data_IF_802932551752
#
_entry.id   IF_802932551752
#
_cell.length_a   1.000
_cell.length_b   1.000
_cell.length_c   1.000
_cell.angle_alpha   90.00
_cell.angle_beta   90.00
_cell.angle_gamma   90.00
#
_symmetry.space_group_name_H-M   'P 1'
#
loop_
_entity.id
_entity.type
_entity.pdbx_description
1 polymer ?
#
# COMPACT_ATOMS: atom_id res chain seq x y z
N UNK A 1 -22.10 -25.43 28.59
CA UNK A 1 -20.68 -25.98 28.20
C UNK A 1 -20.60 -26.40 26.98
N UNK A 2 -21.86 -27.35 26.11
CA UNK A 2 -21.95 -27.53 24.75
C UNK A 2 -21.67 -26.28 23.93
N UNK A 3 -22.26 -25.25 23.48
CA UNK A 3 -22.20 -23.83 23.19
C UNK A 3 -20.74 -23.40 22.91
N UNK A 4 -20.25 -23.53 24.42
CA UNK A 4 -19.04 -22.65 24.47
C UNK A 4 -17.95 -23.76 23.83
N UNK A 5 -17.79 -24.78 23.70
CA UNK A 5 -16.64 -25.67 23.15
C UNK A 5 -16.93 -25.50 21.39
N UNK A 6 -18.25 -25.37 21.23
CA UNK A 6 -18.70 -25.04 19.48
C UNK A 6 -17.99 -23.95 19.19
N UNK A 7 -18.03 -22.63 19.77
CA UNK A 7 -17.76 -21.40 19.69
C UNK A 7 -15.99 -21.64 19.43
N UNK A 8 -15.20 -22.40 21.06
CA UNK A 8 -14.01 -22.34 20.87
C UNK A 8 -13.42 -23.58 19.42
N UNK A 9 -14.26 -24.48 19.01
CA UNK A 9 -13.95 -25.24 18.21
C UNK A 9 -13.72 -24.78 16.60
N UNK A 10 -14.77 -23.80 16.66
CA UNK A 10 -14.85 -22.84 15.46
C UNK A 10 -13.84 -21.83 15.45
N UNK A 11 -13.18 -20.94 16.20
CA UNK A 11 -12.15 -19.96 16.51
C UNK A 11 -10.79 -21.19 16.31
N UNK A 12 -10.64 -22.19 16.90
CA UNK A 12 -9.41 -23.03 16.73
C UNK A 12 -8.94 -23.35 14.72
N UNK A 13 -10.34 -24.02 14.81
CA UNK A 13 -10.66 -24.18 13.09
C UNK A 13 -10.49 -22.89 11.99
N UNK A 14 -11.20 -21.80 12.26
CA UNK A 14 -10.29 -20.47 11.58
C UNK A 14 -9.22 -20.29 11.87
N UNK A 15 -8.11 -20.28 13.24
CA UNK A 15 -6.74 -20.59 13.29
C UNK A 15 -5.99 -20.85 12.07
N UNK A 16 -6.01 -22.42 12.42
CA UNK A 16 -6.00 -23.19 11.59
C UNK A 16 -5.63 -22.94 10.26
N UNK A 17 -7.35 -22.75 9.67
CA UNK A 17 -7.13 -22.25 8.18
C UNK A 17 -6.11 -20.52 8.09
N UNK A 18 -5.93 -19.84 8.91
CA UNK A 18 -5.36 -18.61 8.50
C UNK A 18 -4.24 -18.89 8.57
N UNK A 19 -3.79 -20.31 9.05
CA UNK A 19 -2.10 -20.43 9.57
C UNK A 19 -1.84 -21.00 7.89
N UNK A 20 -2.72 -21.86 6.95
CA UNK A 20 -2.20 -22.16 5.76
C UNK A 20 -1.76 -21.01 4.81
N UNK A 21 -0.52 -21.37 4.00
CA UNK A 21 -0.05 -20.99 3.24
C UNK A 21 -1.01 -20.25 1.74
N UNK A 22 -2.26 -21.42 1.43
CA UNK A 22 -2.81 -21.06 0.08
C UNK A 22 -3.84 -19.96 0.82
N UNK A 23 -4.00 -18.58 -0.43
CA UNK A 23 -4.57 -17.16 0.03
C UNK A 23 -6.06 -17.75 0.25
N UNK A 24 -6.68 -18.84 -0.41
CA UNK A 24 -8.25 -19.29 -0.15
C UNK A 24 -9.04 -20.36 1.13
N UNK A 25 -7.60 -20.84 1.73
CA UNK A 25 -8.24 -21.19 2.76
C UNK A 25 -8.08 -20.12 4.14
N UNK A 26 -6.39 -19.10 4.07
CA UNK A 26 -6.33 -18.06 4.65
C UNK A 26 -7.56 -16.78 4.63
N UNK A 27 -8.43 -16.84 3.46
CA UNK A 27 -9.42 -16.20 3.44
C UNK A 27 -10.93 -16.87 4.06
N UNK A 28 -10.96 -17.95 3.78
CA UNK A 28 -11.62 -18.93 4.71
C UNK A 28 -12.18 -18.89 5.96
N UNK A 29 -10.88 -19.10 6.79
CA UNK A 29 -10.24 -18.82 7.80
C UNK A 29 -10.62 -17.87 8.96
N UNK A 30 -10.76 -16.41 7.77
CA UNK A 30 -10.75 -14.98 8.42
C UNK A 30 -12.70 -15.00 8.32
N UNK A 31 -13.50 -15.71 7.23
CA UNK A 31 -14.69 -15.26 7.38
C UNK A 31 -15.57 -16.34 8.70
N UNK A 32 -14.65 -17.27 8.72
CA UNK A 32 -14.85 -18.25 10.03
C UNK A 32 -14.81 -17.83 11.30
N UNK A 33 -13.51 -16.79 11.55
CA UNK A 33 -13.50 -16.38 12.63
C UNK A 33 -14.62 -14.92 13.00
N UNK A 34 -15.27 -14.65 11.91
CA UNK A 34 -16.36 -13.53 11.83
C UNK A 34 -17.84 -14.34 12.40
N UNK A 35 -17.81 -15.40 11.55
CA UNK A 35 -18.65 -16.65 11.92
C UNK A 35 -18.50 -16.77 13.36
N UNK A 36 -17.33 -17.26 14.24
CA UNK A 36 -16.94 -17.98 15.62
C UNK A 36 -17.90 -16.20 16.90
N UNK A 37 -17.35 -15.17 16.00
CA UNK A 37 -18.10 -14.18 16.74
C UNK A 37 -19.49 -13.53 16.91
N UNK A 38 -20.20 -13.77 15.56
CA UNK A 38 -21.15 -13.81 15.58
C UNK A 38 -22.03 -15.47 16.31
N UNK A 39 -21.79 -16.34 16.41
CA UNK A 39 -22.06 -17.59 17.20
C UNK A 39 -22.14 -16.99 18.44
N UNK A 40 -20.77 -16.79 19.25
CA UNK A 40 -20.49 -16.08 20.63
C UNK A 40 -21.64 -14.98 20.87
N UNK A 41 -21.71 -14.28 20.09
CA UNK A 41 -22.73 -13.21 20.56
C UNK A 41 -24.56 -13.50 20.64
N UNK A 42 -24.31 -14.75 19.24
CA UNK A 42 -25.59 -15.39 19.95
C UNK A 42 -25.80 -16.59 20.91
N UNK A 43 -25.31 -16.99 21.27
CA UNK A 43 -25.47 -17.74 22.65
C UNK A 43 -25.27 -17.29 23.72
N UNK A 44 -24.75 -16.28 23.61
CA UNK A 44 -25.05 -15.29 24.64
C UNK A 44 -25.84 -14.14 25.01
N UNK A 45 -26.70 -13.67 24.15
CA UNK A 45 -28.25 -13.29 24.22
C UNK A 45 -28.65 -13.52 23.94
N UNK A 46 -29.41 -14.92 22.90
CA UNK A 46 -30.44 -15.64 22.16
C UNK A 46 -30.60 -15.07 21.12
N UNK A 47 -30.22 -13.74 20.99
CA UNK A 47 -30.37 -12.77 19.30
C UNK A 47 -29.98 -12.99 18.07
N UNK A 48 -30.46 -13.80 16.66
CA UNK A 48 -29.88 -13.34 15.90
C UNK A 48 -28.88 -12.11 15.46
N UNK A 49 -29.78 -11.13 15.83
CA UNK A 49 -29.34 -9.81 15.12
C UNK A 49 -28.34 -9.30 16.00
N UNK A 50 -28.19 -9.92 17.56
CA UNK A 50 -26.41 -9.31 18.56
C UNK A 50 -25.87 -10.13 17.68
N UNK A 51 -25.86 -11.43 16.96
CA UNK A 51 -24.88 -11.81 16.31
C UNK A 51 -24.46 -11.38 14.87
N UNK A 52 -25.13 -11.07 14.21
CA UNK A 52 -25.17 -9.72 12.98
C UNK A 52 -24.33 -8.81 13.49
N UNK A 53 -24.86 -8.38 14.00
CA UNK A 53 -24.17 -7.02 14.80
C UNK A 53 -22.51 -7.02 15.29
N UNK A 54 -22.84 -8.12 15.86
CA UNK A 54 -21.28 -8.57 16.28
C UNK A 54 -20.28 -8.77 15.17
N UNK A 55 -20.44 -9.57 14.35
CA UNK A 55 -19.89 -10.01 12.82
C UNK A 55 -19.67 -8.34 11.93
N UNK A 56 -20.36 -7.93 12.23
CA UNK A 56 -20.16 -6.23 11.63
C UNK A 56 -19.65 -5.27 12.06
N UNK A 57 -19.54 -5.56 13.53
CA UNK A 57 -18.56 -4.74 14.47
C UNK A 57 -16.87 -5.03 14.03
N UNK A 58 -16.86 -5.69 13.57
CA UNK A 58 -15.35 -6.12 13.39
C UNK A 58 -14.96 -4.93 11.70
N UNK A 59 -15.98 -4.48 10.67
CA UNK A 59 -16.08 -3.63 9.53
C UNK A 59 -16.00 -1.87 10.34
N UNK A 60 -16.13 -2.11 11.34
CA UNK A 60 -16.13 -0.76 11.68
C UNK A 60 -14.97 -0.36 13.28
N UNK A 61 -14.34 -1.38 13.17
CA UNK A 61 -13.00 -1.05 13.72
C UNK A 61 -11.98 -0.21 13.44
N UNK A 62 -11.85 -0.05 12.31
CA UNK A 62 -10.71 1.15 11.57
C UNK A 62 -11.47 2.31 12.23
N UNK A 63 -12.45 2.31 12.60
CA UNK A 63 -12.87 4.00 12.81
C UNK A 63 -13.01 4.41 13.67
N UNK A 64 -12.47 3.40 15.04
CA UNK A 64 -11.74 4.13 15.96
C UNK A 64 -10.46 4.75 16.18
N UNK A 65 -9.43 4.17 15.03
CA UNK A 65 -8.42 4.87 14.83
C UNK A 65 -8.46 5.91 13.95
N UNK A 66 -9.45 5.77 12.82
CA UNK A 66 -9.86 6.99 11.59
C UNK A 66 -10.21 7.80 12.52
N UNK A 67 -10.85 7.96 13.60
CA UNK A 67 -11.73 9.17 14.42
C UNK A 67 -10.98 9.91 15.18
N UNK A 68 -9.60 9.15 15.54
CA UNK A 68 -8.63 9.63 16.95
C UNK A 68 -7.98 10.27 15.92
N UNK A 69 -7.04 9.08 15.70
CA UNK A 69 -5.65 9.68 14.76
C UNK A 69 -5.36 10.35 14.01
N UNK A 70 -5.98 9.69 12.92
CA UNK A 70 -6.04 10.25 11.18
C UNK A 70 -7.11 11.41 11.09
N UNK A 71 -8.59 11.96 11.77
CA UNK A 71 -8.87 12.69 11.90
C UNK A 71 -8.12 13.95 12.21
N UNK A 72 -7.15 14.03 13.16
CA UNK A 72 -6.35 14.57 13.79
C UNK A 72 -5.03 15.00 13.20
N UNK A 73 -4.80 14.27 11.95
CA UNK A 73 -3.27 14.01 11.57
C UNK A 73 -3.57 15.42 10.43
N UNK A 74 -2.22 16.06 10.53
CA UNK A 74 -1.87 17.33 9.77
C UNK A 74 -1.02 16.46 8.47
N UNK A 75 -0.97 16.95 7.03
CA UNK A 75 0.05 16.45 6.69
C UNK A 75 0.71 17.76 5.83
N UNK A 76 2.10 17.96 6.11
CA UNK A 76 2.41 19.09 5.20
C UNK A 76 2.58 19.59 3.51
N UNK A 77 2.09 20.41 2.93
CA UNK A 77 1.54 20.59 1.85
C UNK A 77 2.89 20.71 1.19
N UNK A 78 3.98 21.28 1.04
CA UNK A 78 4.96 21.09 0.36
C UNK A 78 5.86 19.98 1.61
N UNK A 79 5.65 19.11 1.14
CA UNK A 79 7.20 18.29 1.30
C UNK A 79 8.32 17.61 0.01
N UNK A 80 9.66 17.84 0.81
CA UNK A 80 10.75 17.65 -0.31
C UNK A 80 11.49 16.37 0.49
N UNK A 81 11.91 15.67 -1.09
CA UNK A 81 12.90 14.43 -0.76
C UNK A 81 14.03 15.05 -0.22
N UNK A 82 14.85 14.27 0.79
CA UNK A 82 16.03 14.63 1.51
C UNK A 82 16.96 13.79 1.11
N UNK A 83 18.31 14.37 0.81
CA UNK A 83 18.88 13.13 0.27
C UNK A 83 19.31 12.82 1.67
N UNK A 84 20.01 11.20 1.17
CA UNK A 84 20.03 10.41 2.27
C UNK A 84 21.14 9.82 2.06
N UNK A 85 22.52 9.48 3.07
CA UNK A 85 23.84 9.21 2.84
C UNK A 85 23.91 7.65 3.40
N UNK A 86 23.04 7.17 4.33
CA UNK A 86 23.35 5.80 4.58
C UNK A 86 22.35 5.16 5.03
N UNK A 87 21.61 3.84 5.04
CA UNK A 87 20.85 3.36 5.39
C UNK A 87 21.17 1.47 5.51
N UNK A 88 20.56 1.15 6.92
CA UNK A 88 21.40 -0.08 7.10
C UNK A 88 20.16 -1.10 6.84
N UNK A 89 20.85 -1.90 5.73
CA UNK A 89 19.81 -2.37 4.99
C UNK A 89 19.52 -3.64 6.19
N UNK A 90 20.00 -4.44 6.87
CA UNK A 90 19.71 -5.59 8.01
C UNK A 90 18.84 -5.56 8.23
N UNK A 91 17.67 -4.39 8.71
CA UNK A 91 16.76 -3.94 9.41
C UNK A 91 15.37 -3.70 9.22
N UNK A 92 15.67 -4.16 7.43
CA UNK A 92 14.37 -4.14 6.06
C UNK A 92 14.42 -5.41 5.77
N UNK A 93 13.39 -6.51 5.86
CA UNK A 93 13.16 -7.82 5.16
C UNK A 93 13.28 -7.39 3.89
N UNK A 94 13.68 -9.00 2.75
CA UNK A 94 14.02 -8.79 1.64
C UNK A 94 14.69 -7.81 1.01
N UNK A 95 15.58 -6.46 1.72
CA UNK A 95 16.20 -5.37 1.12
C UNK A 95 17.11 -5.32 0.61
N UNK A 96 18.03 -6.75 0.00
CA UNK A 96 19.28 -6.59 0.28
C UNK A 96 19.04 -7.77 -1.26
N UNK A 97 17.93 -9.06 -1.13
CA UNK A 97 17.63 -9.23 -2.20
C UNK A 97 16.98 -8.59 -3.51
N UNK A 98 16.17 -7.44 -2.95
CA UNK A 98 15.74 -6.59 -4.37
C UNK A 98 16.64 -5.77 -5.07
N UNK A 99 17.97 -5.25 -4.21
CA UNK A 99 18.97 -4.80 -4.42
C UNK A 99 19.78 -5.49 -5.41
N UNK A 100 20.37 -6.60 -5.27
CA UNK A 100 20.76 -7.61 -5.99
C UNK A 100 20.27 -8.19 -7.67
N UNK A 101 18.73 -8.02 -7.20
CA UNK A 101 17.61 -8.26 -8.19
C UNK A 101 17.68 -7.14 -9.23
N UNK A 102 17.97 -6.01 -8.82
CA UNK A 102 18.09 -4.89 -9.40
C UNK A 102 18.91 -5.00 -10.41
N UNK A 103 20.02 -5.11 -9.55
CA UNK A 103 21.94 -4.70 -10.40
C UNK A 103 21.65 -5.77 -11.62
N UNK A 104 21.24 -7.26 -11.44
CA UNK A 104 21.31 -8.11 -12.18
C UNK A 104 20.30 -8.05 -13.48
N UNK A 105 19.29 -7.20 -13.02
CA UNK A 105 18.74 -6.90 -14.83
C UNK A 105 18.79 -5.77 -14.67
N UNK A 106 20.14 -4.78 -14.80
CA UNK A 106 20.63 -3.67 -15.43
C UNK A 106 20.14 -2.31 -14.60
N UNK A 107 19.57 -2.09 -13.30
CA UNK A 107 18.97 -1.06 -12.55
C UNK A 107 20.36 -0.21 -12.31
N UNK A 108 20.41 0.85 -12.84
CA UNK A 108 21.56 1.44 -11.93
C UNK A 108 21.10 2.56 -11.22
N UNK A 109 21.79 2.74 -9.68
CA UNK A 109 21.83 3.26 -8.53
C UNK A 109 21.66 5.01 -8.79
N UNK A 110 20.79 5.49 -8.74
CA UNK A 110 20.62 6.82 -8.91
C UNK A 110 21.02 7.66 -7.54
N UNK A 111 20.32 7.54 -6.60
CA UNK A 111 20.42 8.65 -5.27
C UNK A 111 19.26 8.20 -4.30
N UNK A 112 19.95 8.33 -3.03
CA UNK A 112 19.27 7.73 -1.96
C UNK A 112 18.42 8.66 -1.19
N UNK A 113 16.96 8.94 -1.24
CA UNK A 113 16.18 9.87 -0.46
C UNK A 113 15.52 9.60 0.60
N UNK A 114 15.14 10.61 1.72
CA UNK A 114 14.41 10.04 2.55
C UNK A 114 13.03 11.27 2.62
N UNK A 115 12.07 10.31 2.90
CA UNK A 115 10.59 10.93 3.06
C UNK A 115 10.10 11.25 4.73
N UNK A 116 9.75 11.96 5.23
CA UNK A 116 9.17 11.75 6.63
C UNK A 116 7.58 12.82 6.20
N UNK A 117 6.14 11.63 6.23
CA UNK A 117 5.02 11.90 6.38
C UNK A 117 4.32 11.08 7.30
N UNK A 118 3.36 11.88 8.15
CA UNK A 118 2.84 11.62 9.51
C UNK A 118 3.60 10.68 10.31
N UNK A 119 4.66 10.70 10.79
CA UNK A 119 5.12 9.87 11.53
C UNK A 119 5.99 8.57 11.45
N UNK A 120 5.98 8.88 9.49
CA UNK A 120 6.51 7.59 9.07
C UNK A 120 7.91 8.08 8.49
N UNK A 121 8.77 6.96 8.54
CA UNK A 121 9.94 7.24 8.09
C UNK A 121 10.01 6.69 6.59
N UNK A 122 10.25 7.00 5.83
CA UNK A 122 10.13 6.36 4.29
C UNK A 122 11.65 6.77 3.37
N UNK A 123 12.14 5.61 3.06
CA UNK A 123 13.88 5.89 2.47
C UNK A 123 13.31 5.47 1.07
N UNK A 124 13.72 5.82 0.17
CA UNK A 124 13.86 5.34 -1.33
C UNK A 124 14.69 5.27 -1.85
N UNK A 125 15.60 3.88 -2.01
CA UNK A 125 16.78 3.90 -2.99
C UNK A 125 16.17 3.88 -4.60
N UNK A 126 16.75 5.07 -5.07
CA UNK A 126 15.88 4.98 -6.54
C UNK A 126 17.26 4.89 -7.81
N UNK A 127 16.10 3.92 -8.66
CA UNK A 127 17.70 3.28 -9.51
C UNK A 127 16.37 3.28 -10.75
N UNK A 128 17.51 3.36 -12.24
CA UNK A 128 16.80 3.92 -13.40
C UNK A 128 17.70 2.65 -14.22
N UNK A 129 16.74 1.93 -15.57
CA UNK A 129 17.56 1.56 -16.35
C UNK A 129 16.75 1.88 -17.91
N UNK A 130 17.41 2.63 -18.72
CA UNK A 130 17.38 2.80 -20.24
C UNK A 130 17.06 1.78 -21.36
N UNK A 131 17.50 1.01 -21.22
CA UNK A 131 17.05 -0.36 -22.17
C UNK A 131 15.01 -0.64 -21.65
N UNK A 132 15.11 -0.56 -20.25
CA UNK A 132 13.61 -0.85 -20.00
C UNK A 132 12.63 0.37 -19.88
N UNK A 133 13.51 1.54 -20.25
CA UNK A 133 12.93 2.47 -19.95
C UNK A 133 12.12 3.04 -18.57
N UNK A 134 12.30 2.80 -17.69
CA UNK A 134 11.55 2.57 -16.43
C UNK A 134 12.61 2.55 -15.03
N UNK A 135 11.96 3.79 -13.74
CA UNK A 135 12.54 3.49 -12.54
C UNK A 135 11.69 2.65 -11.84
N UNK A 136 13.09 1.98 -11.16
CA UNK A 136 12.60 1.36 -9.85
C UNK A 136 12.84 2.13 -8.23
N UNK A 137 11.77 1.93 -7.31
CA UNK A 137 12.21 3.04 -6.30
C UNK A 137 11.87 1.58 -5.51
N UNK A 138 13.23 1.09 -4.51
CA UNK A 138 13.08 0.47 -3.41
C UNK A 138 12.73 1.23 -2.43
N UNK A 139 11.63 1.07 -1.79
CA UNK A 139 11.21 1.86 -0.68
C UNK A 139 11.10 1.20 0.52
N UNK A 140 11.98 1.37 2.25
CA UNK A 140 12.24 0.96 3.17
C UNK A 140 11.32 1.84 3.95
N UNK A 141 10.80 1.43 4.15
CA UNK A 141 9.52 2.14 5.75
C UNK A 141 9.24 1.72 7.30
N UNK A 142 10.00 2.59 7.93
CA UNK A 142 9.92 2.41 9.02
C UNK A 142 8.50 3.56 10.05
N UNK A 143 7.57 2.40 10.34
CA UNK A 143 6.92 2.93 11.29
C UNK A 143 6.69 2.35 12.98
N UNK A 144 6.91 3.03 13.93
CA UNK A 144 6.87 2.80 15.34
C UNK A 144 8.24 1.29 15.47
N UNK A 145 7.24 0.12 15.36
CA UNK A 145 8.55 -0.83 15.87
C UNK A 145 8.17 -1.67 14.62
N UNK A 146 7.81 -1.57 13.55
CA UNK A 146 7.36 -2.71 11.85
C UNK A 146 8.15 -1.80 10.94
N UNK A 147 9.18 -2.45 10.59
CA UNK A 147 10.14 -2.22 9.31
C UNK A 147 9.15 -3.29 8.31
N UNK A 148 9.01 -2.71 6.97
CA UNK A 148 8.94 -3.48 5.95
C UNK A 148 9.36 -2.74 4.41
N UNK A 149 9.46 -3.26 3.72
CA UNK A 149 9.84 -3.37 2.14
C UNK A 149 8.61 -3.34 1.38
N UNK A 150 9.09 -2.43 -0.09
CA UNK A 150 7.92 -2.91 -1.39
C UNK A 150 9.20 -1.95 -2.48
N UNK A 151 8.84 -2.60 -3.86
CA UNK A 151 9.31 -2.41 -4.55
C UNK A 151 8.03 -1.44 -5.81
N UNK A 152 8.71 -0.45 -6.21
CA UNK A 152 7.78 0.00 -7.48
C UNK A 152 8.67 0.86 -8.33
N UNK A 153 7.91 -0.12 -9.28
CA UNK A 153 8.37 0.16 -10.98
C UNK A 153 7.28 1.46 -11.37
N UNK A 154 8.03 2.31 -12.37
CA UNK A 154 7.71 3.69 -13.16
C UNK A 154 8.01 3.96 -14.20
N UNK A 155 6.72 3.16 -15.30
CA UNK A 155 7.31 3.77 -16.46
C UNK A 155 6.86 5.40 -17.09
N UNK A 156 6.69 6.16 -18.12
CA UNK A 156 6.33 7.37 -18.55
C UNK A 156 6.23 7.38 -20.28
N UNK A 157 4.89 6.86 -20.29
CA UNK A 157 4.78 7.34 -22.10
C UNK A 157 4.62 9.05 -22.42
N UNK A 158 4.84 8.94 -23.80
CA UNK A 158 5.59 10.05 -24.74
C UNK A 158 4.10 11.34 -24.16
N UNK A 159 3.28 10.96 -23.79
CA UNK A 159 2.02 11.85 -23.24
C UNK A 159 1.50 12.14 -22.00
N UNK A 160 2.74 11.96 -21.35
CA UNK A 160 2.98 12.33 -19.52
C UNK A 160 2.13 11.56 -18.98
N UNK A 161 1.65 10.65 -19.57
CA UNK A 161 1.00 9.12 -18.43
C UNK A 161 1.94 8.64 -17.68
N UNK A 162 1.57 8.22 -16.70
CA UNK A 162 2.35 7.56 -15.74
C UNK A 162 1.96 6.12 -15.32
N UNK A 163 2.58 5.10 -15.50
CA UNK A 163 2.51 3.90 -15.45
C UNK A 163 3.60 2.91 -14.43
N UNK A 164 2.40 2.51 -13.50
CA UNK A 164 3.35 2.04 -11.80
C UNK A 164 2.88 0.77 -11.57
N UNK A 165 3.70 -0.24 -11.52
CA UNK A 165 3.62 -1.58 -10.69
C UNK A 165 4.09 -1.26 -9.33
N UNK A 166 3.63 -2.28 -8.38
CA UNK A 166 4.15 -2.01 -7.31
C UNK A 166 3.25 -3.16 -6.47
N UNK A 167 4.38 -3.99 -5.32
CA UNK A 167 3.83 -4.89 -4.42
C UNK A 167 3.75 -4.31 -2.98
N UNK A 168 3.34 -2.48 -2.94
CA UNK A 168 3.16 -2.24 -1.93
C UNK A 168 1.79 -2.83 -1.28
N UNK A 169 2.31 -3.40 0.19
CA UNK A 169 0.76 -4.23 0.57
C UNK A 169 -0.30 -3.62 0.98
N UNK A 170 -0.54 -2.25 1.37
CA UNK A 170 -1.48 -1.64 1.45
C UNK A 170 -2.25 -1.14 0.36
N UNK A 171 -3.66 -0.49 0.91
CA UNK A 171 -4.34 0.84 -0.56
C UNK A 171 -4.06 2.04 -0.29
N UNK A 172 -4.00 2.85 -1.13
CA UNK A 172 -3.67 4.44 -1.36
C UNK A 172 -4.42 4.92 -0.34
N UNK A 173 -3.68 6.18 0.57
CA UNK A 173 -4.64 6.62 1.88
C UNK A 173 -5.26 7.88 1.08
N UNK A 174 -4.56 7.89 -0.27
CA UNK A 174 -4.85 9.56 -1.44
C UNK A 174 -5.37 8.81 -2.97
N UNK A 175 -6.60 9.43 -3.56
CA UNK A 175 -7.12 9.11 -4.76
C UNK A 175 -5.73 8.80 -5.92
N UNK A 176 -5.53 8.21 -6.57
CA UNK A 176 -4.53 8.03 -7.71
C UNK A 176 -4.94 9.80 -8.34
N UNK A 177 -4.19 10.46 -9.19
CA UNK A 177 -4.48 11.33 -9.79
C UNK A 177 -4.70 10.79 -11.36
N UNK A 178 -5.40 11.69 -12.02
CA UNK A 178 -5.94 10.77 -13.26
C UNK A 178 -5.24 10.67 -14.56
N UNK A 179 -3.62 10.96 -14.60
CA UNK A 179 -3.10 10.35 -15.67
C UNK A 179 -1.91 9.43 -14.54
N UNK A 180 -2.01 8.64 -13.90
CA UNK A 180 -1.45 7.81 -12.83
C UNK A 180 -2.18 6.74 -12.98
N UNK A 181 -1.85 5.42 -13.87
CA UNK A 181 -2.18 4.04 -14.08
C UNK A 181 -1.18 2.97 -13.01
N UNK A 182 -2.03 2.41 -12.00
CA UNK A 182 -1.68 1.84 -11.39
C UNK A 182 -1.84 0.20 -10.90
N UNK A 183 -0.89 -0.43 -11.27
CA UNK A 183 -1.06 -2.15 -10.93
C UNK A 183 -0.54 -2.26 -10.07
N UNK A 184 -1.41 -2.68 -8.60
CA UNK A 184 -0.78 -3.22 -7.40
C UNK A 184 -1.25 -4.70 -7.61
N UNK A 185 0.08 -5.16 -7.23
CA UNK A 185 0.35 -6.85 -7.43
C UNK A 185 0.13 -7.41 -5.91
N UNK A 186 -0.25 -8.68 -5.44
CA UNK A 186 0.16 -9.05 -4.09
C UNK A 186 1.43 -9.14 -3.88
N UNK A 187 1.43 -8.96 -2.83
CA UNK A 187 2.66 -9.54 -1.48
C UNK A 187 3.45 -10.21 -2.20
N UNK A 188 2.92 -11.58 -2.55
CA UNK A 188 3.41 -13.05 -2.56
C UNK A 188 4.75 -12.95 -3.85
N UNK A 189 4.24 -11.38 -4.90
CA UNK A 189 5.72 -11.02 -6.03
C UNK A 189 6.46 -10.34 -5.10
N UNK A 190 7.22 -11.21 -4.25
CA UNK A 190 8.31 -10.92 -3.43
C UNK A 190 10.00 -9.72 -4.54
N UNK A 191 9.85 -10.70 -5.22
CA UNK A 191 10.84 -10.98 -5.59
C UNK A 191 10.94 -9.48 -7.01
N UNK A 192 11.89 -8.97 -6.75
CA UNK A 192 11.85 -7.52 -7.96
C UNK A 192 11.79 -8.39 -9.08
N UNK A 193 12.53 -9.58 -9.62
CA UNK A 193 12.58 -9.92 -11.33
C UNK A 193 11.24 -10.01 -11.41
N UNK A 194 10.81 -10.71 -10.76
CA UNK A 194 9.31 -10.87 -11.07
C UNK A 194 8.29 -9.44 -11.32
N UNK A 195 8.31 -8.60 -10.43
CA UNK A 195 8.09 -7.51 -10.53
C UNK A 195 8.26 -6.63 -11.50
N UNK A 196 9.42 -6.93 -12.22
CA UNK A 196 9.92 -6.57 -13.63
C UNK A 196 9.14 -6.90 -14.45
N UNK A 197 9.13 -8.36 -14.74
CA UNK A 197 8.58 -9.31 -15.50
C UNK A 197 7.17 -8.88 -15.66
N UNK A 198 6.32 -8.43 -14.59
CA UNK A 198 4.96 -8.35 -14.26
C UNK A 198 4.50 -6.84 -14.79
N UNK A 199 6.05 -5.58 -14.66
CA UNK A 199 5.85 -4.67 -15.26
C UNK A 199 5.36 -4.28 -16.57
N UNK A 200 6.91 -4.99 -17.47
CA UNK A 200 6.64 -5.43 -18.69
C UNK A 200 5.23 -6.10 -19.40
N UNK A 201 5.30 -6.52 -18.45
CA UNK A 201 3.58 -7.29 -19.39
C UNK A 201 2.30 -6.77 -18.94
N UNK A 202 2.43 -5.86 -18.37
CA UNK A 202 1.52 -4.29 -18.02
C UNK A 202 1.34 -3.72 -18.69
N UNK A 203 2.80 -3.44 -19.33
CA UNK A 203 2.66 -2.36 -20.29
C UNK A 203 2.07 -2.71 -21.81
N UNK A 204 2.81 -4.11 -21.97
CA UNK A 204 2.41 -4.75 -22.81
C UNK A 204 0.98 -5.06 -22.97
N UNK A 205 0.33 -5.36 -21.96
CA UNK A 205 -1.12 -5.20 -22.37
C UNK A 205 -1.65 -3.92 -22.55
N UNK A 206 -1.34 -3.31 -22.26
CA UNK A 206 -1.66 -1.56 -22.21
C UNK A 206 -1.40 -1.13 -23.93
N UNK A 207 -0.83 -1.96 -24.73
CA UNK A 207 -0.42 -1.92 -26.04
C UNK A 207 0.93 -1.05 -26.11
N UNK A 208 1.90 -0.59 -25.09
CA UNK A 208 2.61 -0.14 -25.21
C UNK A 208 3.80 -0.92 -26.44
N UNK A 209 4.43 -0.32 -27.42
CA UNK A 209 5.63 -0.90 -27.80
C UNK A 209 6.82 0.28 -27.46
N UNK A 210 8.02 -0.33 -27.54
CA UNK A 210 9.04 0.12 -26.68
C UNK A 210 9.09 1.77 -27.43
N UNK A 211 9.07 2.55 -28.62
CA UNK A 211 8.94 3.91 -28.58
C UNK A 211 8.11 4.61 -28.41
N UNK A 212 7.02 4.14 -27.51
CA UNK A 212 5.94 4.81 -26.69
C UNK A 212 6.14 5.13 -25.38
N UNK A 213 6.99 4.63 -24.70
CA UNK A 213 7.79 5.09 -23.36
C UNK A 213 9.39 6.08 -23.79
N UNK A 214 9.21 7.09 -22.74
CA UNK A 214 10.18 7.67 -22.23
C UNK A 214 11.01 7.50 -21.39
N UNK A 215 12.25 7.72 -22.32
CA UNK A 215 13.98 7.20 -21.59
C UNK A 215 13.82 7.91 -20.25
N UNK A 216 13.59 7.56 -19.08
CA UNK A 216 14.25 8.38 -17.84
C UNK A 216 15.04 9.11 -17.81
N UNK A 217 15.03 10.38 -17.04
CA UNK A 217 16.35 10.93 -16.96
C UNK A 217 16.57 10.53 -15.55
N UNK A 218 17.60 10.44 -15.27
CA UNK A 218 18.57 9.91 -13.81
C UNK A 218 18.36 11.23 -12.94
N UNK A 219 18.56 12.61 -13.70
CA UNK A 219 18.69 13.52 -13.12
C UNK A 219 18.07 14.22 -12.59
N UNK A 220 17.01 13.88 -13.00
CA UNK A 220 15.50 14.86 -12.52
C UNK A 220 14.48 13.71 -11.63
N UNK A 221 14.64 12.78 -11.30
CA UNK A 221 13.76 11.41 -10.66
C UNK A 221 13.18 11.84 -9.78
N UNK A 222 13.64 12.80 -9.02
CA UNK A 222 13.40 13.14 -7.33
C UNK A 222 12.21 14.30 -7.76
N UNK A 223 12.75 15.45 -8.50
CA UNK A 223 11.99 16.34 -8.87
C UNK A 223 10.61 16.22 -9.53
N UNK A 224 10.60 14.94 -10.32
CA UNK A 224 9.24 14.54 -10.82
C UNK A 224 8.45 13.05 -9.94
N UNK A 225 9.15 12.89 -8.87
CA UNK A 225 8.39 12.38 -8.04
C UNK A 225 7.75 13.10 -7.08
N UNK A 226 8.21 14.13 -6.48
CA UNK A 226 7.58 15.87 -5.71
C UNK A 226 6.86 16.29 -6.51
N UNK A 227 6.90 16.27 -7.97
CA UNK A 227 6.05 16.91 -8.89
C UNK A 227 4.58 16.11 -9.04
N UNK A 228 4.39 14.75 -8.65
CA UNK A 228 3.93 13.67 -8.71
C UNK A 228 2.77 14.00 -7.77
N UNK A 229 3.82 13.58 -6.43
CA UNK A 229 3.02 13.88 -5.30
C UNK A 229 2.28 15.09 -5.18
N UNK A 230 2.42 16.56 -5.61
CA UNK A 230 2.19 17.69 -5.64
C UNK A 230 1.09 17.53 -6.22
N UNK A 231 0.59 16.95 -7.63
CA UNK A 231 -0.47 16.65 -8.40
C UNK A 231 -1.59 15.84 -7.99
N UNK A 232 -0.97 14.89 -7.23
CA UNK A 232 -1.78 13.88 -6.21
C UNK A 232 -2.48 14.86 -4.73
N UNK A 233 -1.82 15.64 -4.35
CA UNK A 233 -2.24 16.09 -3.53
C UNK A 233 -3.28 17.89 -3.96
N UNK A 234 -3.62 17.94 -5.04
CA UNK A 234 -3.71 19.07 -5.53
C UNK A 234 -4.97 18.25 -6.18
N UNK A 235 -5.12 17.24 -6.87
CA UNK A 235 -6.16 16.19 -7.14
C UNK A 235 -7.36 15.99 -5.88
N UNK A 236 -6.72 15.62 -4.77
CA UNK A 236 -6.95 15.30 -3.92
C UNK A 236 -8.14 16.33 -2.96
N UNK A 237 -7.85 17.54 -3.38
CA UNK A 237 -7.89 18.77 -2.80
C UNK A 237 -9.36 18.89 -3.72
N UNK A 238 -8.86 19.30 -4.93
CA UNK A 238 -10.42 19.26 -5.77
C UNK A 238 -11.42 18.17 -5.64
N UNK A 239 -11.03 17.14 -5.25
CA UNK A 239 -12.13 15.52 -5.46
C UNK A 239 -13.08 16.15 -3.92
N UNK A 240 -12.42 16.87 -2.52
CA UNK A 240 -12.51 16.97 -1.37
C UNK A 240 -12.24 15.47 -1.23
N UNK A 241 -11.54 14.86 -1.07
CA UNK A 241 -10.74 13.79 0.07
C UNK A 241 -9.87 14.55 1.25
N UNK A 242 -9.34 15.76 0.89
CA UNK A 242 -8.03 16.39 1.51
C UNK A 242 -9.01 17.84 1.80
N UNK A 243 -9.10 18.51 2.71
CA UNK A 243 -8.42 19.89 2.40
C UNK A 243 -7.28 20.89 3.39
N UNK A 244 -7.20 21.53 3.04
CA UNK A 244 -5.78 22.67 3.87
C UNK A 244 -6.87 23.28 5.42
N UNK A 245 -5.71 23.19 6.14
CA UNK A 245 -5.66 23.76 6.91
C UNK A 245 -5.31 25.62 7.68
N UNK A 246 -4.80 25.69 6.73
CA UNK A 246 -4.71 27.02 6.46
C UNK A 246 -3.16 27.36 7.36
N UNK A 247 -2.73 26.75 7.68
CA UNK A 247 -1.23 27.04 8.22
C UNK A 247 0.01 25.62 7.50
N UNK A 248 0.04 25.92 6.50
CA UNK A 248 0.78 24.89 5.20
C UNK A 248 0.28 23.27 5.49
N UNK A 249 -0.71 22.92 5.79
CA UNK A 249 -0.98 21.85 6.50
C UNK A 249 -2.18 21.38 5.42
N UNK A 250 -2.34 20.29 5.07
CA UNK A 250 -3.93 19.31 4.89
C UNK A 250 -4.14 18.06 5.73
N UNK A 251 -5.26 17.85 5.66
CA UNK A 251 -6.27 16.63 6.03
C UNK A 251 -6.97 16.57 5.61
N UNK A 252 -7.47 15.12 6.51
CA UNK A 252 -8.49 14.31 5.67
C UNK A 252 -9.70 15.19 5.87
N UNK A 253 -10.95 15.42 5.06
CA UNK A 253 -12.59 15.65 5.25
C UNK A 253 -13.28 14.42 5.79
N UNK A 254 -14.04 14.81 6.09
CA UNK A 254 -15.54 13.59 6.36
C UNK A 254 -15.34 12.93 5.29
N UNK A 255 -15.50 12.92 3.99
CA UNK A 255 -15.46 12.18 2.74
C UNK A 255 -14.28 11.55 2.60
N UNK A 256 -13.39 11.98 3.44
CA UNK A 256 -12.04 11.24 3.15
C UNK A 256 -12.16 10.22 3.88
N UNK A 257 -12.31 10.36 5.33
CA UNK A 257 -12.94 9.49 6.16
C UNK A 257 -13.31 8.01 5.33
N UNK A 258 -14.11 8.45 5.17
CA UNK A 258 -15.47 7.20 4.55
C UNK A 258 -14.50 6.62 3.22
N UNK A 259 -13.22 7.06 2.54
CA UNK A 259 -12.85 6.75 1.50
C UNK A 259 -11.68 6.05 2.12
N UNK A 260 -11.46 6.18 3.22
CA UNK A 260 -9.72 5.76 3.66
C UNK A 260 -10.37 4.16 4.80
N UNK A 261 -11.97 4.52 5.05
CA UNK A 261 -12.48 3.26 5.51
C UNK A 261 -12.61 1.89 4.49
N UNK A 262 -13.37 2.90 3.36
CA UNK A 262 -13.37 1.78 1.84
C UNK A 262 -11.78 0.81 1.78
N UNK A 263 -11.16 1.45 1.99
CA UNK A 263 -9.91 1.47 1.86
C UNK A 263 -9.39 0.00 2.60
N UNK A 264 -9.29 0.31 4.05
CA UNK A 264 -9.17 -0.64 4.89
C UNK A 264 -9.97 -1.62 4.88
N UNK A 265 -11.28 -1.66 4.91
CA UNK A 265 -12.04 -2.74 4.20
C UNK A 265 -11.62 -3.54 3.55
N UNK A 266 -11.49 -2.72 2.32
CA UNK A 266 -10.79 -3.83 1.08
C UNK A 266 -9.25 -4.97 1.01
N UNK A 267 -8.64 -3.88 2.23
CA UNK A 267 -6.70 -4.76 2.16
C UNK A 267 -8.03 -5.77 3.74
N UNK A 268 -8.16 -5.63 4.17
CA UNK A 268 -8.98 -6.59 5.37
C UNK A 268 -9.59 -8.10 4.42
N UNK A 269 -9.97 -7.80 3.11
CA UNK A 269 -10.44 -9.09 2.34
C UNK A 269 -9.28 -9.00 1.66
N UNK A 270 -8.61 -8.51 0.99
CA UNK A 270 -7.19 -9.08 0.49
C UNK A 270 -6.28 -9.53 0.64
N UNK A 271 -6.60 -9.44 2.07
CA UNK A 271 -5.54 -10.63 3.07
C UNK A 271 -4.08 -11.12 2.53
N UNK A 272 -3.24 -10.26 2.00
CA UNK A 272 -2.10 -10.58 1.52
C UNK A 272 -1.59 -12.04 2.21
#
# INVERSE_FOLDING_TARGET
MNQFYTVLAVIVFGFALRSCRTMYLRKFGALVMLVASGLCFYFLTGSVIAGILAAAAWFFLPWVELLTRIRKMRMPLENRLKEHYSTNLEVFPNAEEHLIALEREGYEHIKDCTWKLGGMQQIYQLFWNAETKSVASLCLCEQSNVTFTYLTLTSRDLTDGIWRTTNFPFSPTLKTAPKVHWNQVSCSNECAMKLIKTHNHYLNQQGFIDDDLMIPDPDHVDEEIEHELRHQIDHNLETGIIQLTGDGHFRYTVKGLFYLWKQFIRDMIRLC
#
